data_IF_450575278125
#
_entry.id   IF_450575278125
#
_cell.length_a   1.000
_cell.length_b   1.000
_cell.length_c   1.000
_cell.angle_alpha   90.00
_cell.angle_beta   90.00
_cell.angle_gamma   90.00
#
_symmetry.space_group_name_H-M   'P 1'
#
loop_
_entity.id
_entity.type
_entity.pdbx_description
1 polymer ?
#
# COMPACT_ATOMS: atom_id res chain seq x y z
N UNK A 1 -22.09 -23.04 -7.77
CA UNK A 1 -20.50 -23.15 -7.50
C UNK A 1 -20.35 -22.12 -8.52
N UNK A 2 -19.79 -21.17 -7.78
CA UNK A 2 -18.54 -20.23 -8.19
C UNK A 2 -17.06 -20.39 -9.04
N UNK A 3 -16.81 -20.67 -10.06
CA UNK A 3 -15.24 -20.98 -10.22
C UNK A 3 -14.51 -19.65 -10.90
N UNK A 4 -13.76 -19.29 -10.36
CA UNK A 4 -12.39 -17.77 -10.91
C UNK A 4 -11.22 -18.49 -11.29
N UNK A 5 -10.97 -17.99 -12.39
CA UNK A 5 -9.20 -18.57 -12.96
C UNK A 5 -8.42 -17.35 -12.59
N UNK A 6 -6.94 -17.84 -12.48
CA UNK A 6 -5.73 -16.74 -12.73
C UNK A 6 -4.71 -17.38 -12.74
N UNK A 7 -3.59 -16.23 -12.63
CA UNK A 7 -2.28 -16.57 -12.95
C UNK A 7 -1.70 -17.79 -11.67
N UNK A 8 -0.59 -18.63 -11.58
CA UNK A 8 -0.51 -19.07 -10.44
C UNK A 8 0.99 -18.62 -9.77
N UNK A 9 0.70 -17.78 -9.10
CA UNK A 9 1.76 -16.86 -8.20
C UNK A 9 2.80 -17.83 -7.26
N UNK A 10 1.84 -18.47 -6.61
CA UNK A 10 2.50 -19.92 -5.99
C UNK A 10 1.65 -20.99 -5.77
N UNK A 11 2.14 -22.18 -6.09
CA UNK A 11 1.54 -23.65 -6.11
C UNK A 11 1.09 -23.88 -5.13
N UNK A 12 -0.39 -24.76 -4.76
CA UNK A 12 -0.81 -25.48 -3.61
C UNK A 12 -2.30 -25.58 -3.82
N UNK A 13 -2.55 -26.35 -2.42
CA UNK A 13 -4.51 -26.11 -2.08
C UNK A 13 -4.12 -25.79 -0.96
N UNK A 14 -5.42 -24.89 -0.94
CA UNK A 14 -5.93 -24.41 0.51
C UNK A 14 -7.36 -24.27 0.36
N UNK A 15 -7.89 -24.79 1.32
CA UNK A 15 -9.37 -24.67 1.62
C UNK A 15 -9.61 -24.46 3.45
N UNK A 16 -10.61 -22.84 3.18
CA UNK A 16 -10.68 -22.41 4.34
C UNK A 16 -11.90 -20.92 4.18
N UNK A 17 -12.19 -20.22 5.12
CA UNK A 17 -12.93 -19.22 5.10
C UNK A 17 -12.27 -18.09 4.87
N UNK A 18 -12.92 -17.27 3.86
CA UNK A 18 -12.60 -16.03 2.99
C UNK A 18 -12.62 -14.70 3.54
N UNK A 19 -11.47 -14.09 3.90
CA UNK A 19 -11.50 -12.85 4.17
C UNK A 19 -10.93 -11.55 3.39
N UNK A 20 -12.06 -10.73 2.69
CA UNK A 20 -11.52 -9.44 2.07
C UNK A 20 -11.16 -8.64 2.63
N UNK A 21 -9.81 -8.28 1.95
CA UNK A 21 -9.36 -6.87 1.85
C UNK A 21 -9.62 -6.10 1.07
N UNK A 22 -10.62 -5.23 1.70
CA UNK A 22 -10.63 -3.51 1.05
C UNK A 22 -10.29 -2.31 1.12
N UNK A 23 -9.61 -1.81 0.71
CA UNK A 23 -8.95 -0.29 1.05
C UNK A 23 -9.83 0.34 0.71
N UNK A 24 -11.12 0.36 1.27
CA UNK A 24 -12.12 1.50 1.39
C UNK A 24 -11.99 2.45 -0.25
N UNK A 25 -12.89 3.29 -0.62
CA UNK A 25 -13.03 4.23 -1.20
C UNK A 25 -12.06 5.57 -0.76
N UNK A 26 -10.85 6.52 -1.53
CA UNK A 26 -10.59 7.15 -1.07
C UNK A 26 -11.32 8.51 -0.98
N UNK A 27 -11.66 9.39 0.06
CA UNK A 27 -11.45 10.46 0.02
C UNK A 27 -13.00 11.62 -0.12
N UNK A 28 -13.05 11.91 1.38
CA UNK A 28 -14.62 12.85 1.06
C UNK A 28 -13.61 14.32 0.80
N UNK A 29 -13.62 14.63 -0.55
CA UNK A 29 -13.08 15.84 -0.85
C UNK A 29 -13.57 16.84 0.25
N UNK A 30 -12.69 17.53 1.28
CA UNK A 30 -13.07 18.35 2.10
C UNK A 30 -12.90 19.95 1.21
N UNK A 31 -14.25 21.01 1.07
CA UNK A 31 -13.76 21.92 0.36
C UNK A 31 -13.11 22.88 1.38
N UNK A 32 -11.71 23.02 0.21
CA UNK A 32 -10.84 23.77 1.20
C UNK A 32 -11.16 25.12 1.35
N UNK A 33 -10.49 26.02 2.64
CA UNK A 33 -10.92 27.34 2.94
C UNK A 33 -9.68 28.17 3.10
N UNK A 34 -8.25 27.20 3.47
CA UNK A 34 -7.21 27.54 3.75
C UNK A 34 -6.15 26.67 3.36
N UNK A 35 -5.43 27.45 2.97
CA UNK A 35 -3.95 26.61 2.12
C UNK A 35 -2.88 26.24 3.40
N UNK A 36 -2.79 27.45 4.07
CA UNK A 36 -1.76 27.36 5.56
C UNK A 36 -2.32 26.19 6.08
N UNK A 37 -3.57 26.17 6.60
CA UNK A 37 -3.88 24.93 7.10
C UNK A 37 -3.96 23.37 6.61
N UNK A 38 -4.45 23.51 5.35
CA UNK A 38 -3.95 22.24 4.53
C UNK A 38 -2.17 21.79 4.61
N UNK A 39 -1.23 22.89 4.44
CA UNK A 39 -0.20 22.97 4.29
C UNK A 39 0.12 22.19 6.02
N UNK A 40 0.18 22.89 7.25
CA UNK A 40 0.14 22.27 8.59
C UNK A 40 -0.05 21.25 8.49
N UNK A 41 -1.77 20.22 8.08
CA UNK A 41 -2.01 19.18 8.20
C UNK A 41 -1.15 18.07 7.36
N UNK A 42 -0.84 18.42 6.10
CA UNK A 42 0.27 17.35 5.51
C UNK A 42 1.74 17.56 6.46
N UNK A 43 2.18 18.38 6.66
CA UNK A 43 3.24 18.57 7.37
C UNK A 43 3.12 17.70 8.65
N UNK A 44 2.21 17.58 9.35
CA UNK A 44 1.96 16.59 10.53
C UNK A 44 2.21 15.44 10.44
N UNK A 45 1.43 14.81 9.25
CA UNK A 45 0.85 14.18 8.17
C UNK A 45 1.88 13.14 8.13
N UNK A 46 2.71 13.87 7.30
CA UNK A 46 3.75 13.12 6.92
C UNK A 46 5.07 13.17 7.99
N UNK A 47 4.76 13.79 9.55
CA UNK A 47 6.04 13.17 10.58
C UNK A 47 5.92 11.93 11.07
N UNK A 48 4.02 11.71 11.06
CA UNK A 48 3.61 10.90 11.65
C UNK A 48 3.69 9.24 10.89
N UNK A 49 3.53 9.35 9.23
CA UNK A 49 3.74 8.89 8.22
C UNK A 49 5.10 8.11 8.48
N UNK A 50 5.94 9.03 8.55
CA UNK A 50 7.59 8.46 8.52
C UNK A 50 8.04 7.57 9.81
N UNK A 51 7.69 8.09 11.03
CA UNK A 51 7.59 7.70 12.10
C UNK A 51 6.57 6.30 12.26
N UNK A 52 5.82 5.97 11.72
CA UNK A 52 4.79 4.49 11.99
C UNK A 52 5.82 3.47 10.84
N UNK A 53 6.40 4.08 9.45
CA UNK A 53 7.40 3.15 8.33
C UNK A 53 8.97 2.77 9.27
N UNK A 54 9.44 3.85 10.11
CA UNK A 54 10.53 3.68 10.59
C UNK A 54 10.29 2.32 11.77
N UNK A 55 9.02 2.81 12.75
CA UNK A 55 8.91 1.72 13.43
C UNK A 55 8.33 0.37 12.90
N UNK A 56 7.85 0.32 12.05
CA UNK A 56 7.48 -0.78 10.86
C UNK A 56 8.96 -1.66 10.64
N UNK A 57 9.59 -0.46 9.89
CA UNK A 57 10.93 -0.95 9.54
C UNK A 57 12.43 -1.85 10.98
N UNK A 58 12.02 -1.29 11.93
CA UNK A 58 12.74 -2.26 13.19
C UNK A 58 12.34 -3.27 13.65
N UNK A 59 10.82 -3.49 12.77
CA UNK A 59 10.25 -5.31 13.03
C UNK A 59 9.93 -6.12 11.83
N UNK A 60 10.87 -5.58 10.91
CA UNK A 60 10.82 -6.15 9.44
C UNK A 60 11.14 -7.44 9.54
N UNK A 61 10.94 -8.64 8.96
CA UNK A 61 11.01 -10.12 9.19
C UNK A 61 12.12 -10.57 8.04
N UNK A 62 12.74 -9.17 7.38
CA UNK A 62 13.82 -9.81 6.11
C UNK A 62 14.26 -8.14 6.22
N UNK A 63 15.15 -8.59 4.66
CA UNK A 63 15.64 -7.74 4.18
C UNK A 63 14.89 -6.60 3.52
N UNK A 64 14.03 -7.49 2.42
CA UNK A 64 13.24 -7.11 1.46
C UNK A 64 12.32 -6.13 2.07
N UNK A 65 11.70 -6.61 2.93
CA UNK A 65 10.33 -6.10 3.66
C UNK A 65 11.01 -4.63 4.33
N UNK A 66 12.48 -4.29 5.09
CA UNK A 66 12.83 -3.46 5.07
C UNK A 66 13.02 -2.37 4.49
N UNK A 67 13.75 -2.96 3.26
CA UNK A 67 14.27 -2.14 1.88
C UNK A 67 12.87 -1.44 0.98
N UNK A 68 11.91 -2.08 1.50
CA UNK A 68 10.49 -1.42 0.82
C UNK A 68 10.56 -0.40 1.58
N UNK A 69 10.01 -0.42 3.16
CA UNK A 69 10.31 0.73 4.13
C UNK A 69 10.70 1.86 4.10
N UNK A 70 11.96 1.13 3.86
CA UNK A 70 12.98 2.11 3.61
C UNK A 70 12.56 2.90 2.04
N UNK A 71 12.34 2.50 1.16
CA UNK A 71 11.87 3.52 -0.04
C UNK A 71 10.32 4.05 0.43
N UNK A 72 9.97 3.43 0.85
CA UNK A 72 8.59 4.64 1.62
C UNK A 72 8.63 5.77 2.44
N UNK A 73 9.93 5.72 2.98
CA UNK A 73 10.29 6.80 4.08
C UNK A 73 11.05 8.12 2.76
N UNK A 74 12.01 7.23 2.23
CA UNK A 74 12.94 8.35 1.47
C UNK A 74 11.95 8.56 0.13
N UNK A 75 10.71 8.58 -0.34
CA UNK A 75 10.20 9.02 -0.67
C UNK A 75 9.09 10.07 -0.27
N UNK A 76 8.58 10.19 1.15
CA UNK A 76 7.83 10.98 1.60
C UNK A 76 8.99 11.96 2.20
N UNK A 77 10.41 11.46 1.85
CA UNK A 77 11.53 12.84 2.33
C UNK A 77 11.82 13.48 0.83
N UNK A 78 11.53 13.26 -0.19
CA UNK A 78 11.71 13.23 -1.32
C UNK A 78 11.05 14.98 -1.66
N UNK A 79 12.17 16.01 -2.09
CA UNK A 79 11.91 17.32 -2.17
C UNK A 79 10.84 17.40 -3.63
N UNK A 80 10.95 16.30 -4.85
CA UNK A 80 10.21 16.88 -5.58
C UNK A 80 8.56 16.47 -5.54
N UNK A 81 8.70 15.36 -4.74
CA UNK A 81 7.37 14.58 -4.00
C UNK A 81 6.64 15.71 -3.20
N UNK A 82 7.15 15.85 -2.59
CA UNK A 82 6.97 17.16 -1.41
C UNK A 82 6.62 18.08 -1.74
N UNK A 83 7.76 18.68 -2.62
CA UNK A 83 7.10 20.33 -3.29
C UNK A 83 5.91 20.15 -4.00
N UNK A 84 5.84 19.12 -5.35
CA UNK A 84 4.60 18.80 -5.89
C UNK A 84 3.46 18.97 -4.83
N UNK A 85 3.17 18.48 -4.07
CA UNK A 85 2.17 18.16 -3.00
C UNK A 85 2.07 19.68 -2.53
N UNK A 86 2.64 20.19 -2.12
CA UNK A 86 2.84 21.69 -1.81
C UNK A 86 2.07 22.80 -2.79
N UNK A 87 2.38 22.21 -3.71
CA UNK A 87 2.23 23.09 -5.12
C UNK A 87 0.70 22.93 -5.21
N UNK A 88 -0.12 21.90 -5.10
CA UNK A 88 -0.95 21.61 -5.19
C UNK A 88 -1.72 21.97 -3.83
N UNK A 89 -1.62 22.12 -2.71
CA UNK A 89 -1.99 22.66 -1.74
C UNK A 89 -2.14 24.09 -1.72
N UNK A 90 -1.25 24.83 -2.01
CA UNK A 90 -1.17 26.06 -2.47
C UNK A 90 -2.18 26.91 -3.72
N UNK A 91 -2.01 25.68 -4.89
CA UNK A 91 -3.66 26.28 -5.57
C UNK A 91 -4.80 25.88 -5.36
N UNK A 92 -4.67 25.69 -3.84
CA UNK A 92 -6.51 25.49 -3.30
C UNK A 92 -6.86 23.85 -3.23
N UNK A 93 -5.76 22.56 -3.19
CA UNK A 93 -6.36 21.36 -3.39
C UNK A 93 -6.36 21.03 -1.86
N UNK A 94 -7.57 20.20 -1.21
CA UNK A 94 -7.38 19.90 0.07
C UNK A 94 -5.66 18.67 0.25
N UNK A 95 -5.14 18.69 1.36
CA UNK A 95 -4.04 17.88 1.56
C UNK A 95 -4.45 16.34 1.29
N UNK A 96 -5.30 15.74 1.41
CA UNK A 96 -5.65 14.28 1.18
C UNK A 96 -5.20 14.34 -0.57
N UNK A 97 -6.16 15.39 -1.32
CA UNK A 97 -6.15 15.26 -3.08
C UNK A 97 -5.39 15.71 -3.25
N UNK A 98 -4.58 16.39 -2.82
CA UNK A 98 -3.19 16.98 -3.20
C UNK A 98 -2.12 15.74 -3.05
N UNK A 99 -1.77 14.82 -1.74
CA UNK A 99 -1.53 13.85 -1.84
C UNK A 99 -1.75 12.83 -2.96
N UNK A 100 -2.76 12.52 -3.25
CA UNK A 100 -3.55 11.46 -4.32
C UNK A 100 -3.25 11.96 -5.65
N UNK A 101 -2.88 13.60 -5.65
CA UNK A 101 -3.02 13.58 -7.22
C UNK A 101 -1.14 13.27 -7.27
N UNK A 102 -0.78 13.95 -6.78
CA UNK A 102 1.12 13.31 -6.33
C UNK A 102 1.29 12.27 -6.84
N UNK A 103 0.93 10.99 -6.09
CA UNK A 103 0.49 9.38 -6.23
C UNK A 103 0.41 9.24 -7.88
N UNK A 104 -0.84 9.54 -8.06
CA UNK A 104 -1.37 8.82 -9.79
C UNK A 104 0.27 9.35 -10.53
N UNK A 105 0.57 10.70 -10.16
CA UNK A 105 1.74 11.13 -11.27
C UNK A 105 3.15 9.97 -10.81
N UNK A 106 3.53 9.86 -9.57
CA UNK A 106 4.98 9.49 -9.31
C UNK A 106 4.43 7.31 -9.57
N UNK A 107 3.36 7.30 -9.45
CA UNK A 107 3.32 5.82 -9.49
C UNK A 107 3.35 5.48 -11.00
N UNK A 108 2.60 6.31 -11.37
CA UNK A 108 2.35 6.46 -13.69
C UNK A 108 4.24 6.50 -14.21
N UNK A 109 4.41 7.45 -13.55
CA UNK A 109 6.22 7.49 -14.02
C UNK A 109 6.79 6.36 -13.76
N UNK A 110 6.74 5.79 -12.21
CA UNK A 110 7.26 4.55 -12.60
C UNK A 110 6.88 3.48 -12.64
N UNK A 111 6.17 3.41 -12.93
CA UNK A 111 5.34 2.16 -14.57
C UNK A 111 5.15 2.41 -15.70
N UNK A 112 5.92 3.52 -15.98
CA UNK A 112 6.22 3.58 -17.75
C UNK A 112 7.83 3.19 -17.79
N UNK A 113 8.57 2.93 -16.65
CA UNK A 113 10.16 2.56 -16.81
C UNK A 113 10.20 1.28 -17.35
N UNK A 114 11.03 1.26 -18.31
CA UNK A 114 11.16 -0.10 -18.44
C UNK A 114 12.04 -1.46 -18.02
N UNK A 115 11.53 -1.43 -16.73
CA UNK A 115 12.60 -2.14 -15.73
C UNK A 115 11.25 -3.10 -14.85
N UNK A 116 11.47 -4.24 -14.69
CA UNK A 116 9.96 -5.04 -13.88
C UNK A 116 10.51 -4.16 -12.54
N UNK A 117 11.05 -4.91 -11.96
CA UNK A 117 11.30 -4.67 -10.40
C UNK A 117 11.39 -3.23 -10.09
N UNK A 118 11.58 -1.89 -11.15
CA UNK A 118 11.40 -0.35 -10.78
C UNK A 118 9.78 -0.74 -10.53
N UNK A 119 8.90 -1.07 -11.86
CA UNK A 119 7.74 -1.06 -12.18
C UNK A 119 6.77 -1.45 -10.88
N UNK A 120 7.17 -2.49 -10.40
CA UNK A 120 6.87 -3.22 -8.94
C UNK A 120 6.73 -1.58 -8.05
N UNK A 121 7.51 -0.82 -7.49
CA UNK A 121 7.89 0.18 -7.04
C UNK A 121 6.63 1.12 -6.95
N UNK A 122 6.09 1.09 -8.27
CA UNK A 122 4.95 2.00 -8.33
C UNK A 122 3.52 1.22 -7.27
N UNK A 123 3.78 0.55 -6.79
CA UNK A 123 3.01 -0.34 -5.56
C UNK A 123 3.30 0.43 -3.75
N UNK A 124 4.59 0.39 -4.13
CA UNK A 124 5.15 1.20 -2.82
C UNK A 124 4.54 2.76 -2.89
N UNK A 125 5.19 3.23 -3.86
CA UNK A 125 4.07 4.77 -3.89
C UNK A 125 3.01 4.56 -2.93
N UNK A 126 1.98 3.81 -3.54
CA UNK A 126 0.89 4.21 -3.33
C UNK A 126 0.31 3.51 -2.13
N UNK A 127 1.31 2.91 -1.62
CA UNK A 127 1.25 2.46 -0.13
C UNK A 127 1.75 3.48 0.54
N UNK A 128 2.73 4.11 0.40
CA UNK A 128 2.61 5.10 1.31
C UNK A 128 1.54 6.51 1.60
N UNK A 129 1.61 6.36 0.00
CA UNK A 129 0.71 7.63 0.13
C UNK A 129 -0.63 7.02 0.68
N UNK A 130 -1.50 6.58 0.68
CA UNK A 130 -2.15 6.16 1.42
C UNK A 130 -2.25 6.03 2.88
N UNK A 131 -0.96 5.84 3.06
CA UNK A 131 -1.11 6.06 4.42
C UNK A 131 -0.48 7.32 5.27
N UNK A 132 -0.26 8.69 4.70
CA UNK A 132 -0.35 9.76 4.69
C UNK A 132 -1.82 10.14 4.10
N UNK A 133 -3.15 9.99 3.43
CA UNK A 133 -4.19 10.26 3.57
C UNK A 133 -4.92 9.56 4.78
N UNK A 134 -4.84 8.45 4.97
CA UNK A 134 -5.02 7.58 6.16
C UNK A 134 -5.27 8.39 7.92
N UNK A 135 -3.90 8.89 7.53
CA UNK A 135 -3.79 9.51 8.67
C UNK A 135 -4.20 11.17 8.40
N UNK A 136 -4.18 11.98 7.65
CA UNK A 136 -5.23 13.42 7.22
C UNK A 136 -6.91 12.86 7.15
N UNK A 137 -7.09 12.32 7.11
CA UNK A 137 -8.66 11.46 6.96
C UNK A 137 -9.16 11.12 8.82
N UNK A 138 -8.20 11.17 9.59
CA UNK A 138 -8.36 10.49 11.20
C UNK A 138 -8.60 8.72 11.47
N UNK A 139 -7.99 8.24 9.78
CA UNK A 139 -8.07 6.47 9.97
C UNK A 139 -7.44 6.05 10.58
N UNK A 140 -7.53 5.60 11.44
CA UNK A 140 -6.19 4.32 12.18
C UNK A 140 -5.87 3.69 11.20
N UNK A 141 -4.23 2.98 10.78
CA UNK A 141 -4.15 2.53 9.42
C UNK A 141 -4.22 1.09 10.12
N UNK A 142 -5.14 0.62 10.39
CA UNK A 142 -5.74 -0.73 11.34
C UNK A 142 -5.05 -1.79 10.42
N UNK A 143 -4.17 -2.97 10.67
CA UNK A 143 -3.99 -3.94 10.48
C UNK A 143 -5.48 -4.87 10.34
N UNK A 144 -5.17 -6.02 9.07
CA UNK A 144 -6.19 -6.84 8.75
C UNK A 144 -6.09 -7.58 9.89
N UNK A 145 -7.33 -7.59 10.95
CA UNK A 145 -7.38 -9.07 11.68
C UNK A 145 -7.43 -9.92 11.21
N UNK A 146 -7.33 -11.08 11.28
CA UNK A 146 -7.61 -12.10 11.03
C UNK A 146 -7.93 -12.89 12.29
N UNK A 147 -8.96 -12.89 12.20
CA UNK A 147 -9.67 -14.16 13.92
C UNK A 147 -9.11 -15.95 13.77
N UNK A 148 -9.56 -16.07 12.35
CA UNK A 148 -9.29 -17.48 11.92
C UNK A 148 -8.24 -17.61 10.72
N UNK A 149 -7.79 -18.90 10.61
CA UNK A 149 -7.05 -18.92 9.74
C UNK A 149 -8.38 -19.25 8.39
N UNK A 150 -7.49 -18.30 7.27
CA UNK A 150 -8.26 -18.05 6.40
C UNK A 150 -7.78 -17.56 5.57
N UNK A 151 -8.41 -17.66 3.82
CA UNK A 151 -7.88 -16.99 2.45
C UNK A 151 -7.93 -15.61 2.10
N UNK A 152 -6.80 -15.01 1.89
CA UNK A 152 -7.24 -13.31 1.87
C UNK A 152 -7.42 -13.29 0.21
N UNK A 153 -8.13 -12.36 -0.17
CA UNK A 153 -8.70 -11.79 -1.07
C UNK A 153 -8.38 -10.24 -1.43
N UNK A 154 -7.80 -9.98 -2.01
CA UNK A 154 -8.05 -8.31 -2.08
C UNK A 154 -8.06 -7.96 -3.79
N UNK A 155 -8.22 -6.79 -3.94
CA UNK A 155 -8.03 -6.39 -5.74
C UNK A 155 -6.76 -6.15 -6.08
N UNK A 156 -5.83 -5.82 -4.67
CA UNK A 156 -4.05 -5.16 -4.58
C UNK A 156 -3.70 -5.78 -3.38
N UNK A 157 -2.59 -6.34 -3.41
CA UNK A 157 -1.93 -6.40 -1.90
C UNK A 157 -0.66 -5.18 -1.79
N UNK A 158 -1.31 -4.62 -0.52
CA UNK A 158 -0.03 -3.44 -0.23
C UNK A 158 1.20 -3.98 0.53
N UNK A 159 2.13 -3.68 0.31
CA UNK A 159 3.49 -4.52 1.05
C UNK A 159 2.76 -4.04 2.50
N UNK A 160 2.00 -2.95 3.09
CA UNK A 160 1.62 -2.94 4.30
C UNK A 160 0.55 -3.48 5.19
N UNK A 161 -0.46 -4.22 4.26
CA UNK A 161 -1.28 -4.96 4.48
C UNK A 161 -0.62 -6.65 5.57
N UNK A 162 0.54 -6.42 4.18
CA UNK A 162 1.22 -8.01 4.28
C UNK A 162 1.97 -8.18 5.93
N UNK A 163 3.22 -6.87 5.81
CA UNK A 163 3.72 -7.00 6.86
C UNK A 163 3.18 -6.88 8.34
N UNK A 164 1.83 -6.45 8.56
CA UNK A 164 0.89 -6.22 9.83
C UNK A 164 0.36 -8.06 9.97
N UNK A 165 0.28 -8.80 8.99
CA UNK A 165 -0.39 -10.07 9.08
C UNK A 165 0.48 -10.58 10.11
N UNK A 166 -0.23 -12.29 10.70
CA UNK A 166 0.14 -12.91 11.05
C UNK A 166 -0.06 -14.55 10.06
N UNK A 167 1.55 -14.24 10.06
CA UNK A 167 2.16 -15.21 8.45
C UNK A 167 0.78 -16.64 9.06
N UNK A 168 0.88 -16.75 10.17
CA UNK A 168 0.06 -18.36 10.77
C UNK A 168 -0.93 -18.68 10.19
N UNK A 169 -2.01 -17.43 10.12
CA UNK A 169 -3.08 -17.24 9.66
C UNK A 169 -3.53 -17.25 8.59
N UNK A 170 -2.55 -17.25 7.84
CA UNK A 170 -2.91 -17.25 6.25
C UNK A 170 -2.73 -18.32 5.32
N UNK A 171 -3.65 -18.86 4.76
CA UNK A 171 -3.59 -19.94 4.28
C UNK A 171 -3.74 -20.03 2.99
N UNK A 172 -4.14 -19.14 2.21
CA UNK A 172 -3.50 -18.33 0.61
C UNK A 172 -3.78 -16.80 0.32
N UNK A 173 -3.51 -16.55 -0.79
CA UNK A 173 -3.88 -15.33 -1.26
C UNK A 173 -4.33 -15.46 -2.66
N UNK A 174 -5.51 -14.60 -2.99
CA UNK A 174 -6.00 -14.16 -4.23
C UNK A 174 -6.19 -13.05 -4.48
N UNK A 175 -5.40 -12.59 -6.10
CA UNK A 175 -5.58 -10.92 -6.44
C UNK A 175 -6.09 -10.65 -7.70
N UNK A 176 -6.85 -9.50 -7.91
CA UNK A 176 -7.29 -9.29 -8.96
C UNK A 176 -5.64 -8.81 -9.92
N UNK A 177 -4.51 -7.48 -9.47
CA UNK A 177 -4.43 -6.71 -9.87
C UNK A 177 -2.83 -7.27 -9.48
N UNK A 178 -2.58 -7.84 -8.87
CA UNK A 178 -1.05 -8.40 -8.72
C UNK A 178 -0.41 -8.59 -9.83
N UNK A 179 1.07 -9.12 -9.97
CA UNK A 179 1.66 -9.71 -10.62
C UNK A 179 2.20 -11.19 -10.15
N UNK A 180 2.89 -11.95 -10.46
CA UNK A 180 3.53 -13.13 -10.19
C UNK A 180 5.17 -12.48 -9.40
N UNK A 181 5.25 -11.35 -9.96
CA UNK A 181 6.65 -10.77 -9.20
C UNK A 181 6.60 -9.89 -7.81
N UNK A 182 5.18 -10.01 -7.85
CA UNK A 182 4.94 -8.70 -6.60
C UNK A 182 5.20 -9.20 -5.21
N UNK A 183 5.18 -8.36 -4.74
CA UNK A 183 5.57 -8.81 -2.65
C UNK A 183 4.78 -9.90 -2.62
N UNK A 184 3.25 -9.74 -2.93
CA UNK A 184 2.43 -10.73 -2.35
C UNK A 184 2.61 -12.24 -2.78
N UNK A 185 3.27 -12.25 -4.20
CA UNK A 185 3.95 -13.33 -4.67
C UNK A 185 4.61 -14.15 -4.20
N UNK A 186 5.80 -12.96 -3.91
CA UNK A 186 7.12 -13.20 -3.20
C UNK A 186 6.73 -13.72 -2.20
N UNK A 187 6.14 -12.90 -1.25
CA UNK A 187 5.63 -13.44 0.62
C UNK A 187 5.09 -14.89 0.75
N UNK A 188 4.01 -15.39 -0.26
CA UNK A 188 3.38 -16.50 -0.87
C UNK A 188 4.45 -17.49 -0.95
N UNK A 189 5.38 -17.50 -1.81
CA UNK A 189 6.46 -18.46 -2.19
C UNK A 189 6.98 -18.50 -1.35
N UNK A 190 7.61 -17.86 -0.36
CA UNK A 190 8.45 -17.95 1.36
C UNK A 190 8.18 -18.64 2.09
N UNK A 191 6.20 -18.29 1.93
CA UNK A 191 5.58 -19.17 3.26
C UNK A 191 5.64 -20.62 2.62
N UNK A 192 5.65 -20.81 1.84
CA UNK A 192 4.87 -22.24 0.71
C UNK A 192 3.34 -22.11 0.77
N UNK A 193 2.63 -21.04 0.94
CA UNK A 193 1.07 -21.28 0.80
C UNK A 193 0.79 -20.75 -0.94
N UNK A 194 -0.50 -21.10 -1.49
CA UNK A 194 -1.11 -21.26 -2.28
C UNK A 194 -0.95 -19.43 -2.72
N UNK A 195 -1.27 -18.97 -3.58
CA UNK A 195 -0.83 -17.39 -4.00
C UNK A 195 -1.89 -17.73 -5.86
N UNK A 196 -3.02 -17.25 -6.43
CA UNK A 196 -3.60 -16.60 -7.41
C UNK A 196 -3.17 -15.35 -7.59
N UNK A 197 -3.24 -14.94 -8.76
CA UNK A 197 -3.34 -13.33 -9.30
C UNK A 197 -3.96 -13.09 -10.42
N UNK A 198 -4.18 -11.77 -11.08
CA UNK A 198 -5.24 -11.83 -11.75
C UNK A 198 -6.17 -12.54 -12.18
N UNK A 199 -7.50 -12.76 -11.06
CA UNK A 199 -8.37 -13.31 -11.14
C UNK A 199 -9.56 -12.72 -11.63
#
# INVERSE_FOLDING_TARGET
MRIFTGTIASSGLAVGPVVRIDHGMVGLHRIVSDPHRERALYDAAIVLAKDELMTLQKHAQDQNDADILMFQVALLEDESFTNEIGDYIAAGAGSAAAVERAERIFADRIRNIDDDYLRERSVDVCDACRRVVDILDGRAHMPVQIKTPSILVSDLFYPSDLFALDRSMVLGLVSEKDSVTSHAAIMARSMGIPALCRV
#
